data_IF_842519712344
#
_entry.id   IF_842519712344
#
_cell.length_a   1.000
_cell.length_b   1.000
_cell.length_c   1.000
_cell.angle_alpha   90.00
_cell.angle_beta   90.00
_cell.angle_gamma   90.00
#
_symmetry.space_group_name_H-M   'P 1'
#
loop_
_entity.id
_entity.type
_entity.pdbx_description
1 polymer ?
#
# COMPACT_ATOMS: atom_id res chain seq x y z
N UNK A 1 -2.63 -6.11 18.94
CA UNK A 1 -2.90 -6.78 17.72
C UNK A 1 -2.00 -7.96 17.64
N UNK A 2 -2.20 -9.12 17.52
CA UNK A 2 -1.75 -10.09 17.42
C UNK A 2 -1.99 -10.94 16.33
N UNK A 3 -1.05 -10.42 15.14
CA UNK A 3 -0.70 -10.99 14.42
C UNK A 3 0.59 -12.93 14.23
N UNK A 4 -0.04 -13.81 13.35
CA UNK A 4 1.02 -15.05 13.69
C UNK A 4 2.64 -14.79 12.44
N UNK A 5 3.51 -14.93 13.05
CA UNK A 5 4.53 -15.08 12.67
C UNK A 5 4.85 -16.22 11.74
N UNK A 6 5.47 -16.26 10.74
CA UNK A 6 5.73 -17.70 10.23
C UNK A 6 6.60 -18.74 11.19
N UNK A 7 6.93 -19.84 11.76
CA UNK A 7 7.49 -20.58 12.04
C UNK A 7 7.42 -21.87 11.26
N UNK A 8 8.84 -22.15 10.77
CA UNK A 8 9.36 -23.49 10.20
C UNK A 8 9.18 -24.78 10.79
N UNK A 9 8.40 -25.46 11.06
CA UNK A 9 8.20 -27.04 11.53
C UNK A 9 9.63 -27.69 10.82
N UNK A 10 10.69 -28.40 11.50
CA UNK A 10 11.83 -29.27 11.47
C UNK A 10 11.36 -29.93 10.12
N UNK A 11 10.28 -30.14 9.88
CA UNK A 11 9.95 -30.83 8.58
C UNK A 11 9.72 -29.77 6.74
N UNK A 12 9.87 -28.67 7.35
CA UNK A 12 9.69 -27.58 6.31
C UNK A 12 8.02 -27.59 6.12
N UNK A 13 6.96 -27.93 6.81
CA UNK A 13 5.70 -27.22 6.89
C UNK A 13 5.49 -25.81 7.30
N UNK A 14 4.83 -25.01 6.75
CA UNK A 14 4.75 -23.48 7.25
C UNK A 14 4.08 -23.86 8.44
N UNK A 15 5.02 -23.39 9.34
CA UNK A 15 3.68 -23.36 10.78
C UNK A 15 3.13 -21.72 11.05
N UNK A 16 1.87 -21.52 10.16
CA UNK A 16 1.29 -20.20 10.63
C UNK A 16 0.57 -20.23 12.01
N UNK A 17 1.84 -19.17 12.66
CA UNK A 17 1.33 -18.63 14.09
C UNK A 17 -0.38 -18.68 14.45
N UNK A 18 -0.81 -19.54 15.04
CA UNK A 18 -2.59 -20.07 15.04
C UNK A 18 -2.93 -18.50 15.05
N UNK A 19 -3.93 -18.08 14.22
CA UNK A 19 -4.96 -16.81 14.93
C UNK A 19 -5.74 -16.23 16.55
N UNK A 20 -4.78 -15.58 16.93
CA UNK A 20 -5.51 -15.04 18.07
C UNK A 20 -6.70 -14.70 18.00
N UNK A 21 -8.41 -15.42 17.89
CA UNK A 21 -9.39 -14.60 17.74
C UNK A 21 -10.13 -14.82 19.41
N UNK A 22 -11.11 -13.51 19.40
CA UNK A 22 -11.78 -13.85 20.32
C UNK A 22 -12.71 -14.66 21.02
N UNK A 23 -13.03 -14.81 22.09
CA UNK A 23 -13.87 -16.19 22.30
C UNK A 23 -15.63 -16.27 21.12
N UNK A 24 -16.12 -15.02 21.20
CA UNK A 24 -16.73 -14.53 20.25
C UNK A 24 -16.67 -15.04 18.85
N UNK A 25 -15.38 -14.96 18.28
CA UNK A 25 -15.12 -15.41 16.79
C UNK A 25 -14.50 -16.76 16.87
N UNK A 26 -14.42 -17.63 18.05
CA UNK A 26 -13.76 -19.01 17.65
C UNK A 26 -14.60 -20.25 17.07
N UNK A 27 -15.99 -19.72 16.99
CA UNK A 27 -16.88 -20.52 16.65
C UNK A 27 -16.76 -20.48 14.57
N UNK A 28 -16.47 -19.51 14.15
CA UNK A 28 -16.20 -19.03 13.29
C UNK A 28 -14.63 -19.29 12.73
N UNK A 29 -13.46 -19.43 13.40
CA UNK A 29 -12.00 -20.05 13.14
C UNK A 29 -11.82 -20.42 11.71
N UNK A 30 -12.53 -21.47 11.23
CA UNK A 30 -12.38 -22.46 10.28
C UNK A 30 -12.94 -21.27 9.18
N UNK A 31 -14.07 -20.56 9.16
CA UNK A 31 -13.64 -19.77 7.95
C UNK A 31 -13.30 -18.21 7.75
N UNK A 32 -13.05 -18.14 9.10
CA UNK A 32 -11.73 -16.53 9.01
C UNK A 32 -10.51 -17.12 8.47
N UNK A 33 -10.13 -18.41 8.80
CA UNK A 33 -9.00 -18.59 8.30
C UNK A 33 -8.47 -19.04 6.54
N UNK A 34 -10.22 -19.32 6.34
CA UNK A 34 -9.91 -19.60 5.03
C UNK A 34 -9.74 -18.13 3.95
N UNK A 35 -9.79 -16.82 4.64
CA UNK A 35 -9.59 -15.65 4.00
C UNK A 35 -8.53 -14.98 4.22
N UNK A 36 -7.44 -15.83 4.85
CA UNK A 36 -5.91 -15.04 5.43
C UNK A 36 -5.75 -15.01 4.22
N UNK A 37 -5.00 -13.59 4.01
CA UNK A 37 -4.07 -13.35 2.90
C UNK A 37 -2.61 -12.79 3.66
N UNK A 38 -1.48 -13.06 2.86
CA UNK A 38 -0.10 -12.35 3.14
C UNK A 38 -0.21 -11.19 3.02
N UNK A 39 0.39 -10.18 4.28
CA UNK A 39 1.12 -9.07 4.10
C UNK A 39 2.83 -9.03 4.91
N UNK A 40 3.00 -8.05 4.55
CA UNK A 40 4.22 -7.41 5.21
C UNK A 40 4.42 -5.40 5.08
N UNK A 41 3.90 -5.29 7.07
CA UNK A 41 3.70 -3.98 7.21
C UNK A 41 5.15 -3.22 7.17
N UNK A 42 4.82 -2.30 6.74
CA UNK A 42 5.59 -0.90 6.69
C UNK A 42 5.74 -0.55 8.15
N UNK A 43 7.37 0.21 8.64
CA UNK A 43 7.28 0.71 9.12
C UNK A 43 8.04 2.14 9.22
N UNK A 44 7.61 3.64 9.26
CA UNK A 44 8.38 4.46 8.61
C UNK A 44 9.31 5.20 9.64
N UNK A 45 10.53 5.43 9.42
CA UNK A 45 11.60 6.23 10.47
C UNK A 45 12.03 7.47 9.65
N UNK A 46 11.77 8.77 10.86
CA UNK A 46 12.60 10.23 10.25
C UNK A 46 13.81 9.51 9.80
N UNK A 47 14.30 9.76 8.55
CA UNK A 47 15.84 9.00 8.35
C UNK A 47 16.01 9.77 7.19
N UNK A 48 17.08 10.40 6.77
CA UNK A 48 18.21 10.24 5.51
C UNK A 48 18.34 8.79 4.62
N UNK A 49 17.74 8.72 3.36
CA UNK A 49 17.59 7.72 2.74
C UNK A 49 18.59 7.28 1.70
N UNK A 50 19.51 6.30 1.41
CA UNK A 50 20.28 6.76 -0.02
C UNK A 50 18.97 6.50 -1.32
N UNK A 51 19.73 6.91 -2.82
CA UNK A 51 18.49 6.65 -3.78
C UNK A 51 17.86 5.99 -4.32
N UNK A 52 18.15 4.56 -3.79
CA UNK A 52 17.85 3.27 -4.04
C UNK A 52 17.31 2.53 -3.02
N UNK A 53 17.36 3.53 -1.97
CA UNK A 53 16.60 2.36 -0.73
C UNK A 53 14.95 2.74 -0.52
N UNK A 54 14.48 2.25 -0.12
CA UNK A 54 12.63 2.56 0.22
C UNK A 54 12.57 3.45 0.90
N UNK A 55 11.32 4.56 0.94
CA UNK A 55 11.21 5.50 1.07
C UNK A 55 9.57 6.27 1.20
N UNK A 56 9.73 6.84 1.92
CA UNK A 56 8.27 8.13 1.96
C UNK A 56 9.48 9.28 1.27
N UNK A 57 8.52 9.83 0.68
CA UNK A 57 8.64 11.38 0.10
C UNK A 57 10.53 11.35 -0.41
N UNK A 58 11.22 12.31 -0.63
CA UNK A 58 11.91 12.81 -0.60
C UNK A 58 12.51 12.65 -2.24
N UNK A 59 14.06 12.56 -2.79
CA UNK A 59 14.67 12.40 -4.42
C UNK A 59 14.32 11.07 -4.60
N UNK A 60 13.45 10.84 -5.56
CA UNK A 60 13.30 9.53 -6.22
C UNK A 60 14.77 9.02 -6.91
N UNK A 61 14.58 7.50 -6.84
CA UNK A 61 15.52 6.91 -7.90
C UNK A 61 15.39 7.34 -9.27
N UNK A 62 16.36 8.18 -9.79
CA UNK A 62 16.37 8.50 -11.03
C UNK A 62 18.02 8.43 -11.78
N UNK A 63 17.79 7.62 -12.87
CA UNK A 63 19.17 7.25 -13.73
C UNK A 63 19.22 8.60 -14.66
N UNK A 64 20.52 8.63 -15.03
CA UNK A 64 20.56 9.75 -15.86
C UNK A 64 19.99 9.50 -17.81
N UNK A 65 19.05 9.99 -18.46
CA UNK A 65 18.36 9.94 -19.18
C UNK A 65 16.93 9.30 -18.84
N UNK A 66 16.33 9.02 -18.39
CA UNK A 66 14.92 8.71 -17.45
C UNK A 66 14.17 9.90 -17.27
N UNK A 67 13.13 9.91 -18.29
CA UNK A 67 12.31 11.10 -17.92
C UNK A 67 11.25 11.07 -16.36
N UNK A 68 11.41 12.51 -15.70
CA UNK A 68 10.51 12.28 -14.62
C UNK A 68 9.65 12.71 -15.12
N UNK A 69 7.97 12.02 -14.14
CA UNK A 69 7.17 11.70 -14.38
C UNK A 69 6.28 13.41 -14.26
N UNK A 70 5.03 13.39 -15.37
CA UNK A 70 4.53 14.74 -15.46
C UNK A 70 3.23 14.84 -15.59
N UNK A 71 2.37 15.25 -14.57
CA UNK A 71 0.75 15.46 -15.72
C UNK A 71 0.47 16.29 -16.99
N UNK A 72 -0.42 15.91 -18.02
CA UNK A 72 -0.94 16.40 -18.75
C UNK A 72 -0.53 17.55 -18.98
N UNK A 73 -1.06 18.82 -17.97
CA UNK A 73 -0.72 19.51 -18.29
C UNK A 73 0.70 20.26 -17.48
N UNK A 74 1.14 19.52 -17.84
CA UNK A 74 2.99 19.59 -18.05
C UNK A 74 3.16 19.50 -15.92
N UNK A 75 2.84 19.98 -14.98
CA UNK A 75 3.15 19.71 -13.92
C UNK A 75 4.08 18.76 -13.69
N UNK A 76 5.20 18.76 -12.76
CA UNK A 76 5.61 17.35 -12.13
C UNK A 76 5.66 16.61 -11.11
N UNK A 77 5.07 15.57 -11.20
CA UNK A 77 4.47 14.58 -10.10
C UNK A 77 5.44 14.82 -8.78
N UNK A 78 5.03 14.33 -7.64
CA UNK A 78 5.75 14.38 -6.37
C UNK A 78 6.09 13.00 -6.15
N UNK A 79 6.91 12.57 -6.09
CA UNK A 79 7.52 11.33 -4.90
C UNK A 79 6.47 10.79 -3.95
N UNK A 80 5.50 9.65 -3.75
CA UNK A 80 5.26 9.40 -2.87
C UNK A 80 5.59 8.65 -1.94
N UNK A 81 5.82 7.54 -2.54
CA UNK A 81 6.32 6.60 -1.55
C UNK A 81 7.67 5.76 -3.15
N UNK A 82 8.63 5.23 -2.32
CA UNK A 82 9.24 4.33 -3.48
C UNK A 82 9.99 2.98 -2.15
N UNK A 83 9.52 1.82 -3.47
CA UNK A 83 9.66 0.67 -2.53
C UNK A 83 10.40 -0.05 -3.65
N UNK A 84 11.58 -0.93 -2.52
CA UNK A 84 13.13 -1.54 -3.33
C UNK A 84 12.72 -2.65 -2.68
N UNK A 85 12.31 -3.80 -3.73
CA UNK A 85 11.97 -4.65 -3.96
C UNK A 85 13.30 -5.93 -3.04
N UNK A 86 14.22 -5.36 -3.15
CA UNK A 86 15.62 -6.70 -2.69
C UNK A 86 15.39 -6.16 -1.35
N UNK A 87 15.06 -4.98 -0.51
CA UNK A 87 14.52 -4.73 0.76
C UNK A 87 13.32 -5.51 1.63
N UNK A 88 12.29 -6.15 0.74
CA UNK A 88 11.21 -6.79 1.17
C UNK A 88 11.00 -8.48 1.28
N UNK A 89 10.80 -8.98 2.13
CA UNK A 89 10.55 -10.28 2.41
C UNK A 89 9.86 -10.97 1.10
N UNK A 90 10.29 -12.04 0.76
CA UNK A 90 9.55 -12.60 -0.26
C UNK A 90 7.81 -12.69 0.31
N UNK A 91 6.94 -12.31 -0.82
CA UNK A 91 5.35 -12.12 -0.91
C UNK A 91 5.05 -12.39 -2.11
N UNK A 92 4.43 -13.25 -2.38
CA UNK A 92 4.13 -14.52 -3.56
C UNK A 92 3.52 -12.97 -4.15
N UNK A 93 3.46 -13.96 -5.43
CA UNK A 93 2.83 -12.84 -6.83
C UNK A 93 3.66 -11.29 -6.72
N UNK A 94 4.58 -11.09 -6.22
CA UNK A 94 5.13 -9.51 -5.79
C UNK A 94 6.79 -9.67 -6.64
N UNK A 95 7.18 -8.39 -6.91
CA UNK A 95 8.21 -8.65 -7.43
C UNK A 95 9.63 -8.77 -6.42
N UNK A 96 10.73 -9.73 -6.74
CA UNK A 96 11.78 -9.64 -5.43
C UNK A 96 12.93 -8.71 -5.90
N UNK A 97 12.77 -8.42 -7.22
CA UNK A 97 13.86 -7.24 -7.41
C UNK A 97 12.76 -5.65 -7.87
N UNK A 98 14.00 -4.96 -8.61
CA UNK A 98 13.47 -3.75 -8.82
C UNK A 98 13.02 -2.40 -7.92
N UNK A 99 12.93 -1.72 -8.24
CA UNK A 99 11.98 -0.09 -7.65
C UNK A 99 10.78 -0.08 -8.00
N UNK A 100 9.50 0.46 -7.08
CA UNK A 100 8.46 0.78 -7.78
C UNK A 100 8.29 1.92 -7.05
N UNK A 101 8.10 2.79 -7.43
CA UNK A 101 7.73 4.38 -7.57
C UNK A 101 6.33 4.62 -7.55
N UNK A 102 5.60 5.59 -6.55
CA UNK A 102 4.10 5.90 -6.30
C UNK A 102 4.47 7.81 -6.47
N UNK A 103 4.28 7.72 -7.39
CA UNK A 103 3.44 9.73 -7.73
C UNK A 103 2.13 10.09 -7.94
N UNK A 104 2.21 11.16 -7.46
CA UNK A 104 0.98 11.77 -7.28
C UNK A 104 1.46 13.77 -7.71
N UNK A 105 0.48 14.08 -7.73
CA UNK A 105 0.21 15.71 -8.10
C UNK A 105 0.10 16.26 -6.57
N UNK A 106 0.84 17.53 -6.48
CA UNK A 106 1.10 18.35 -4.56
C UNK A 106 -0.30 18.52 -4.96
N UNK A 107 -1.23 18.47 -4.90
CA UNK A 107 -2.62 19.16 -4.83
C UNK A 107 -3.67 18.88 -3.73
N UNK A 108 -4.59 19.72 -3.38
CA UNK A 108 -5.81 19.55 -2.61
C UNK A 108 -6.14 18.03 -2.13
N UNK A 109 -6.11 17.42 -3.21
CA UNK A 109 -7.02 16.00 -3.54
C UNK A 109 -5.61 15.15 -3.41
N UNK A 110 -4.50 15.19 -3.46
CA UNK A 110 -3.27 14.44 -3.62
C UNK A 110 -3.24 13.77 -4.47
N UNK A 111 -3.42 14.02 -6.10
CA UNK A 111 -3.62 13.58 -7.14
C UNK A 111 -4.46 12.66 -7.40
N UNK A 112 -5.59 12.46 -6.44
CA UNK A 112 -7.00 11.36 -6.35
C UNK A 112 -7.22 12.13 -7.71
N UNK A 113 -7.28 11.03 -9.31
CA UNK A 113 -8.60 11.73 -10.11
C UNK A 113 -9.86 11.25 -9.69
N UNK A 114 -10.74 12.27 -9.84
CA UNK A 114 -12.04 11.98 -8.57
C UNK A 114 -13.18 11.24 -10.04
N UNK A 115 -12.68 11.30 -11.50
CA UNK A 115 -13.48 10.96 -12.34
C UNK A 115 -13.17 9.71 -12.58
N UNK A 116 -12.03 9.09 -12.92
CA UNK A 116 -11.68 7.94 -12.75
C UNK A 116 -10.41 7.97 -12.21
N UNK A 117 -10.57 7.07 -11.17
CA UNK A 117 -9.37 6.55 -10.47
C UNK A 117 -8.33 5.39 -10.80
N UNK A 118 -8.38 5.20 -11.81
CA UNK A 118 -7.48 4.63 -12.49
C UNK A 118 -6.63 5.06 -13.73
N UNK A 119 -6.73 6.33 -13.81
CA UNK A 119 -6.23 7.17 -14.83
C UNK A 119 -4.59 8.10 -14.29
N UNK A 120 -3.41 7.17 -14.61
CA UNK A 120 -2.22 7.39 -14.43
C UNK A 120 -1.85 9.26 -14.86
N UNK A 121 -2.62 10.22 -15.14
CA UNK A 121 -2.08 11.29 -15.12
C UNK A 121 -1.71 12.42 -14.00
N UNK A 122 -2.50 12.30 -12.99
CA UNK A 122 -2.44 12.94 -11.32
C UNK A 122 -1.49 12.09 -10.67
N UNK A 123 -1.56 11.03 -10.92
CA UNK A 123 -0.67 9.85 -10.12
C UNK A 123 0.29 9.57 -11.17
N UNK A 124 0.95 7.95 -11.14
CA UNK A 124 2.06 7.78 -11.32
C UNK A 124 2.47 6.73 -10.55
N UNK A 125 2.59 5.16 -11.42
CA UNK A 125 3.18 4.27 -10.72
C UNK A 125 4.11 3.66 -11.78
N UNK A 126 5.60 3.35 -11.36
CA UNK A 126 6.43 3.26 -12.41
C UNK A 126 7.49 2.06 -11.44
N UNK A 127 7.50 0.80 -12.62
CA UNK A 127 8.72 -0.23 -11.94
C UNK A 127 9.57 -0.15 -12.64
N UNK A 128 10.88 -0.02 -12.03
CA UNK A 128 12.21 -0.37 -12.31
C UNK A 128 13.04 -1.39 -12.60
N UNK A 129 13.25 -2.23 -12.94
CA UNK A 129 13.48 -3.54 -13.25
C UNK A 129 14.78 -4.04 -12.34
N UNK A 130 15.91 -3.22 -13.00
CA UNK A 130 17.32 -3.13 -13.00
C UNK A 130 17.51 -1.88 -11.51
N UNK A 131 18.50 -2.22 -10.93
CA UNK A 131 18.75 -1.20 -9.64
C UNK A 131 20.00 -0.72 -9.94
N UNK A 132 20.94 0.23 -10.56
CA UNK A 132 22.08 0.63 -10.53
C UNK A 132 22.48 1.05 -9.24
N UNK A 133 23.15 0.75 -8.19
CA UNK A 133 23.66 1.00 -7.38
C UNK A 133 25.30 2.06 -6.96
N UNK A 134 24.99 3.16 -7.92
CA UNK A 134 26.24 3.79 -8.23
C UNK A 134 25.81 5.45 -8.54
N UNK A 135 25.77 6.20 -7.67
CA UNK A 135 25.19 7.16 -7.30
C UNK A 135 25.76 8.40 -9.14
N UNK A 136 26.78 7.95 -9.33
CA UNK A 136 27.48 8.78 -10.98
C UNK A 136 26.58 8.61 -12.19
N UNK A 137 25.51 8.01 -11.74
CA UNK A 137 24.49 7.37 -13.08
C UNK A 137 23.31 7.76 -12.71
N UNK A 138 23.38 8.40 -11.43
CA UNK A 138 21.96 9.28 -10.74
C UNK A 138 21.85 10.32 -10.69
N UNK A 139 20.16 11.27 -11.46
CA UNK A 139 20.13 12.38 -10.27
C UNK A 139 20.15 13.00 -9.73
N UNK A 140 20.88 14.18 -9.09
CA UNK A 140 21.40 14.58 -7.88
C UNK A 140 20.67 15.79 -7.67
N UNK A 141 20.44 16.41 -8.98
CA UNK A 141 20.12 18.11 -8.46
C UNK A 141 18.05 17.67 -9.32
N UNK A 142 17.37 17.80 -8.17
CA UNK A 142 15.72 17.91 -8.69
C UNK A 142 15.28 19.16 -8.04
N UNK A 143 16.61 20.17 -8.52
CA UNK A 143 16.01 21.64 -8.03
C UNK A 143 15.36 22.10 -9.35
N UNK A 144 14.69 21.31 -10.46
CA UNK A 144 13.80 21.49 -11.34
C UNK A 144 12.46 21.44 -10.75
N UNK A 145 11.87 20.93 -10.57
CA UNK A 145 10.76 20.26 -9.26
C UNK A 145 10.13 21.72 -8.42
N UNK A 146 11.05 22.76 -8.56
CA UNK A 146 10.83 23.99 -7.96
C UNK A 146 10.15 23.83 -6.25
N UNK A 147 10.07 24.68 -5.81
CA UNK A 147 9.07 24.67 -4.01
C UNK A 147 7.67 24.23 -4.73
N UNK A 148 6.85 23.58 -3.47
CA UNK A 148 5.65 23.69 -3.06
C UNK A 148 5.24 24.70 -3.26
N UNK A 149 4.22 25.28 -4.16
CA UNK A 149 3.23 26.69 -3.37
C UNK A 149 2.32 26.12 -2.10
N UNK A 150 1.92 27.07 -1.47
CA UNK A 150 0.83 27.32 -0.53
C UNK A 150 -0.05 26.36 -0.20
N UNK A 151 -0.45 26.60 -1.50
CA UNK A 151 -1.84 25.66 -1.41
C UNK A 151 -1.38 24.64 -2.36
N UNK A 152 -0.60 24.10 -2.42
CA UNK A 152 -0.03 22.25 -2.84
C UNK A 152 0.49 21.66 -1.64
N UNK A 153 -0.09 20.47 -1.70
CA UNK A 153 0.41 19.73 -0.47
C UNK A 153 0.83 18.03 -0.92
N UNK A 154 1.57 17.64 0.10
CA UNK A 154 1.75 16.16 0.24
C UNK A 154 1.28 15.60 1.53
N UNK A 155 1.24 14.58 1.82
CA UNK A 155 -0.18 14.40 3.07
C UNK A 155 1.21 14.17 4.03
N UNK A 156 2.55 14.38 4.13
CA UNK A 156 3.75 13.93 5.25
C UNK A 156 4.53 15.80 4.95
N UNK A 157 5.10 15.73 6.09
CA UNK A 157 6.11 17.18 6.52
C UNK A 157 7.06 16.17 5.95
N UNK A 158 7.80 15.43 6.55
CA UNK A 158 9.36 14.81 6.31
C UNK A 158 9.06 13.58 5.75
N UNK A 159 10.40 13.03 4.90
CA UNK A 159 10.62 11.81 4.51
C UNK A 159 11.09 10.83 5.49
N UNK A 160 10.81 9.94 4.88
CA UNK A 160 11.25 8.73 5.91
C UNK A 160 11.53 7.63 4.64
N UNK A 161 12.58 6.61 5.92
CA UNK A 161 12.94 5.28 5.81
C UNK A 161 11.78 4.43 6.01
N UNK A 162 11.74 2.98 5.01
CA UNK A 162 10.59 2.09 4.98
C UNK A 162 11.24 0.91 5.83
N UNK A 163 10.76 0.35 6.37
CA UNK A 163 11.19 -1.20 7.60
C UNK A 163 10.06 -1.38 7.12
N UNK A 164 10.88 -3.09 6.89
CA UNK A 164 9.36 -4.09 6.08
C UNK A 164 9.41 -5.20 7.67
N UNK A 165 8.45 -5.67 7.77
CA UNK A 165 7.95 -6.78 8.65
C UNK A 165 8.58 -8.29 8.06
N UNK A 166 8.64 -9.65 8.79
CA UNK A 166 8.56 -10.65 8.08
C UNK A 166 7.09 -10.55 7.59
N UNK A 167 6.78 -11.66 6.72
CA UNK A 167 5.79 -12.04 6.52
C UNK A 167 4.67 -12.19 7.47
N UNK A 168 3.53 -12.17 7.32
CA UNK A 168 2.69 -11.67 8.25
C UNK A 168 1.36 -12.32 7.51
N UNK A 169 -0.20 -12.91 7.85
CA UNK A 169 -0.96 -12.97 7.04
C UNK A 169 -2.33 -12.60 7.72
N UNK A 170 -3.41 -11.97 7.52
CA UNK A 170 -4.29 -11.53 8.18
C UNK A 170 -5.61 -11.64 7.07
N UNK A 171 -6.69 -12.13 7.69
CA UNK A 171 -8.35 -12.50 7.75
C UNK A 171 -8.68 -11.36 6.70
N UNK A 172 -10.28 -11.46 6.17
CA UNK A 172 -10.61 -10.30 4.95
C UNK A 172 -10.80 -9.45 5.97
N UNK A 173 -10.72 -7.85 5.69
CA UNK A 173 -11.01 -6.67 6.41
C UNK A 173 -12.51 -6.79 6.37
N UNK A 174 -12.93 -6.06 7.10
CA UNK A 174 -14.42 -5.64 7.59
C UNK A 174 -15.09 -4.44 6.55
N UNK A 175 -13.85 -4.00 5.96
CA UNK A 175 -13.87 -2.45 5.17
C UNK A 175 -13.85 -3.28 3.75
N UNK A 176 -13.10 -4.27 3.22
CA UNK A 176 -13.15 -4.54 2.07
C UNK A 176 -14.48 -5.32 1.18
N UNK A 177 -14.39 -4.49 0.48
CA UNK A 177 -16.18 -5.00 -0.72
C UNK A 177 -16.28 -6.87 -0.48
N UNK A 178 -15.13 -7.47 -0.26
CA UNK A 178 -15.15 -9.10 -0.65
C UNK A 178 -16.49 -9.61 0.80
N UNK A 179 -16.25 -8.98 2.17
CA UNK A 179 -16.52 -8.94 3.50
C UNK A 179 -18.24 -9.48 3.18
N UNK A 180 -18.66 -9.04 2.97
CA UNK A 180 -20.38 -9.24 2.68
C UNK A 180 -20.46 -10.41 1.55
N UNK A 181 -19.85 -10.73 0.51
CA UNK A 181 -20.00 -11.98 0.12
C UNK A 181 -19.55 -13.33 0.76
N UNK A 182 -18.29 -13.13 1.78
CA UNK A 182 -17.88 -13.78 2.47
C UNK A 182 -18.83 -14.29 3.77
N UNK A 183 -19.18 -13.38 4.16
CA UNK A 183 -19.40 -13.55 5.41
C UNK A 183 -21.03 -13.17 5.35
N UNK A 184 -21.99 -12.21 4.53
CA UNK A 184 -23.49 -12.36 4.72
C UNK A 184 -24.47 -13.76 4.58
N UNK A 185 -23.51 -14.83 4.14
CA UNK A 185 -23.99 -16.14 3.87
C UNK A 185 -24.24 -17.19 5.60
N UNK A 186 -23.40 -16.57 6.40
CA UNK A 186 -23.23 -16.90 7.53
C UNK A 186 -23.84 -16.22 8.23
N UNK A 187 -24.60 -15.33 8.24
CA UNK A 187 -25.18 -14.56 9.06
C UNK A 187 -24.72 -14.54 10.79
N UNK A 188 -22.98 -13.79 10.49
CA UNK A 188 -22.51 -13.33 11.76
C UNK A 188 -23.78 -12.45 12.39
N UNK A 189 -23.79 -12.37 14.00
CA UNK A 189 -24.47 -12.01 14.97
C UNK A 189 -23.94 -10.77 14.97
N UNK A 190 -25.04 -9.19 15.20
CA UNK A 190 -24.16 -8.00 15.36
C UNK A 190 -22.89 -8.03 16.42
N UNK A 191 -23.07 -8.31 17.33
CA UNK A 191 -21.96 -8.22 18.73
C UNK A 191 -20.87 -8.69 18.32
N UNK A 192 -20.80 -10.10 17.29
CA UNK A 192 -19.54 -10.76 16.58
C UNK A 192 -19.05 -10.07 15.54
N UNK A 193 -19.38 -9.04 14.59
CA UNK A 193 -19.24 -8.06 13.71
C UNK A 193 -18.54 -6.80 14.35
N UNK A 194 -19.02 -6.71 15.61
CA UNK A 194 -18.09 -5.42 15.98
C UNK A 194 -16.87 -6.16 16.99
N UNK A 195 -16.83 -6.96 17.37
CA UNK A 195 -15.61 -8.19 18.27
C UNK A 195 -14.60 -8.25 16.62
N UNK A 196 -14.78 -8.31 15.56
CA UNK A 196 -14.32 -8.51 14.61
C UNK A 196 -13.48 -7.23 13.91
N UNK A 197 -14.57 -6.21 14.10
CA UNK A 197 -14.18 -4.72 13.48
C UNK A 197 -12.97 -4.57 14.21
N UNK A 198 -13.38 -4.58 15.87
CA UNK A 198 -11.92 -3.92 16.63
C UNK A 198 -10.93 -5.07 16.90
N UNK A 199 -10.68 -5.95 16.57
CA UNK A 199 -9.76 -7.43 16.66
C UNK A 199 -8.85 -7.72 15.51
N UNK A 200 -9.69 -7.59 14.68
CA UNK A 200 -9.30 -8.03 13.40
C UNK A 200 -8.70 -6.37 12.08
N UNK A 201 -8.46 -5.35 12.52
CA UNK A 201 -8.45 -4.41 11.66
C UNK A 201 -7.39 -4.50 10.99
N UNK A 202 -7.66 -4.12 9.72
CA UNK A 202 -5.95 -3.82 8.47
C UNK A 202 -5.54 -2.19 8.42
N UNK A 203 -5.67 -1.50 9.34
CA UNK A 203 -4.89 -0.38 9.86
C UNK A 203 -3.11 -0.60 9.67
N UNK A 204 -3.13 0.68 9.15
CA UNK A 204 -1.29 0.65 9.17
C UNK A 204 -0.92 1.06 7.90
N UNK A 205 0.55 0.75 8.06
CA UNK A 205 1.18 0.98 6.32
C UNK A 205 1.40 -0.94 5.67
N UNK A 206 1.33 -1.15 4.40
CA UNK A 206 1.66 -1.98 4.48
C UNK A 206 1.24 -2.59 2.79
N UNK A 207 2.07 -3.93 1.99
CA UNK A 207 1.74 -4.21 1.05
C UNK A 207 1.26 -5.75 0.95
N UNK A 208 -0.08 -5.92 0.34
CA UNK A 208 -0.68 -7.39 0.23
C UNK A 208 -1.33 -7.11 1.38
N UNK A 209 -2.09 -8.07 1.55
CA UNK A 209 -3.24 -8.70 2.39
C UNK A 209 -4.75 -7.85 2.02
N UNK A 210 -5.21 -7.08 2.75
CA UNK A 210 -6.51 -6.53 2.56
C UNK A 210 -6.73 -4.82 3.18
N UNK A 211 -7.36 -4.26 2.30
CA UNK A 211 -7.15 -2.47 2.84
C UNK A 211 -8.21 -2.12 4.09
N UNK A 212 -8.04 -1.48 4.64
CA UNK A 212 -8.36 -0.64 5.19
C UNK A 212 -8.73 0.89 4.49
N UNK A 213 -10.24 1.27 4.74
CA UNK A 213 -11.01 2.57 4.71
C UNK A 213 -11.55 3.22 5.81
N UNK A 214 -11.53 4.90 5.28
CA UNK A 214 -11.89 5.64 6.19
C UNK A 214 -13.46 5.56 6.06
N UNK A 215 -13.97 5.97 5.17
CA UNK A 215 -15.41 6.21 4.52
C UNK A 215 -15.47 4.27 4.36
N UNK A 216 -15.12 3.92 2.60
CA UNK A 216 -15.50 3.02 1.69
C UNK A 216 -14.79 2.78 0.79
N UNK A 217 -14.53 1.29 0.71
CA UNK A 217 -14.34 0.67 -0.75
C UNK A 217 -14.65 1.06 -1.78
N UNK A 218 -14.25 2.01 -2.48
CA UNK A 218 -14.81 1.92 -3.74
C UNK A 218 -15.71 1.17 -5.07
N UNK A 219 -14.55 -0.06 -5.00
CA UNK A 219 -14.83 -1.52 -5.39
C UNK A 219 -16.17 -2.72 -4.96
N UNK A 220 -17.17 -1.72 -4.11
CA UNK A 220 -18.48 -1.96 -3.78
C UNK A 220 -19.19 -1.02 -4.43
N UNK A 221 -18.83 -0.30 -4.79
CA UNK A 221 -19.81 0.59 -5.87
C UNK A 221 -19.56 0.64 -7.18
N UNK A 222 -18.40 0.13 -7.85
CA UNK A 222 -18.15 -0.05 -9.41
C UNK A 222 -17.46 -1.66 -9.29
N UNK A 223 -18.47 -2.61 -10.06
CA UNK A 223 -17.61 -3.79 -10.49
C UNK A 223 -16.70 -3.96 -11.05
N UNK A 224 -16.69 -2.41 -12.10
CA UNK A 224 -15.46 -2.75 -13.18
C UNK A 224 -13.94 -2.45 -11.98
N UNK A 225 -13.89 -2.18 -11.07
CA UNK A 225 -13.11 -1.92 -10.14
C UNK A 225 -12.89 -3.16 -9.31
N UNK A 226 -13.38 -4.11 -9.17
CA UNK A 226 -13.36 -5.28 -8.82
C UNK A 226 -12.21 -6.54 -9.15
N UNK A 227 -11.45 -6.05 -10.23
CA UNK A 227 -10.85 -6.72 -11.08
C UNK A 227 -9.38 -6.31 -10.22
N UNK A 228 -9.20 -5.56 -9.54
CA UNK A 228 -8.04 -4.60 -8.75
C UNK A 228 -8.11 -5.29 -7.67
N UNK A 229 -7.98 -6.97 -7.15
CA UNK A 229 -8.45 -7.74 -6.54
C UNK A 229 -6.92 -7.85 -5.45
N UNK A 230 -5.63 -6.68 -5.88
CA UNK A 230 -4.31 -7.37 -4.97
C UNK A 230 -3.94 -5.72 -4.27
N UNK A 231 -4.01 -5.39 -2.72
CA UNK A 231 -3.50 -4.54 -2.99
C UNK A 231 -1.94 -3.94 -2.96
N UNK A 232 -1.58 -3.07 -3.64
CA UNK A 232 -0.01 -3.23 -4.19
C UNK A 232 0.61 -2.13 -3.16
N UNK A 233 -0.55 -0.97 -1.82
CA UNK A 233 0.26 -0.77 -1.25
C UNK A 233 -0.97 0.58 -0.74
N UNK A 234 -0.54 0.37 0.79
CA UNK A 234 -1.53 0.90 1.81
C UNK A 234 -0.12 1.93 2.44
N UNK A 235 -0.61 3.60 2.52
CA UNK A 235 -0.54 4.50 3.58
C UNK A 235 -1.66 4.60 4.30
N UNK A 236 -1.10 4.80 5.57
CA UNK A 236 -2.10 5.05 6.63
C UNK A 236 -1.41 6.05 7.65
N UNK A 237 -2.15 6.64 8.33
CA UNK A 237 -1.60 7.87 9.35
C UNK A 237 -0.59 7.34 10.36
N UNK A 238 0.82 7.71 10.51
CA UNK A 238 1.68 7.81 11.32
C UNK A 238 2.28 8.50 11.93
N UNK A 239 2.76 8.77 13.43
CA UNK A 239 3.30 10.18 13.67
C UNK A 239 4.80 10.66 13.31
N UNK A 240 5.14 9.09 12.78
CA UNK A 240 6.74 9.46 12.17
C UNK A 240 6.26 10.09 10.92
N UNK A 241 7.26 10.97 10.65
CA UNK A 241 6.91 11.87 9.13
C UNK A 241 5.86 12.63 9.06
N UNK A 242 4.85 13.09 10.08
CA UNK A 242 3.29 13.72 9.89
C UNK A 242 2.94 12.65 8.66
N UNK A 243 2.93 11.70 8.30
CA UNK A 243 2.00 10.91 8.07
C UNK A 243 0.59 10.78 7.94
N UNK A 244 -0.30 11.73 6.98
CA UNK A 244 -1.80 12.05 6.90
C UNK A 244 -2.59 12.35 5.97
N UNK A 245 -3.41 11.60 5.44
CA UNK A 245 -4.19 11.66 4.10
C UNK A 245 -5.48 12.67 5.11
N UNK A 246 -5.54 14.14 4.52
CA UNK A 246 -7.02 14.60 5.07
C UNK A 246 -6.81 14.66 6.21
N UNK A 247 -7.50 14.11 7.02
CA UNK A 247 -7.99 14.26 8.26
C UNK A 247 -8.13 12.69 8.46
N UNK A 248 -7.23 11.62 8.90
CA UNK A 248 -7.22 10.57 9.38
C UNK A 248 -7.40 9.41 8.62
N UNK A 249 -7.14 10.04 7.27
CA UNK A 249 -7.17 9.25 6.16
C UNK A 249 -6.47 8.06 5.61
N UNK A 250 -6.93 7.06 4.87
CA UNK A 250 -5.86 6.16 4.36
C UNK A 250 -5.73 6.42 2.73
N UNK A 251 -4.46 6.03 2.32
CA UNK A 251 -4.38 6.00 0.72
C UNK A 251 -3.95 4.13 0.28
N UNK A 252 -5.02 3.85 -0.63
CA UNK A 252 -4.67 2.64 -1.43
C UNK A 252 -4.26 2.60 -2.34
N UNK A 253 -3.34 1.74 -2.87
CA UNK A 253 -3.33 1.47 -4.49
C UNK A 253 -3.41 -0.18 -4.43
N UNK A 254 -4.36 -0.16 -5.74
CA UNK A 254 -4.63 -1.35 -6.13
C UNK A 254 -4.19 -1.93 -7.56
N UNK A 255 -3.68 -3.23 -7.98
CA UNK A 255 -3.25 -3.98 -9.02
C UNK A 255 -4.05 -5.42 -9.50
N UNK A 256 -4.34 -5.59 -10.01
CA UNK A 256 -4.49 -6.97 -11.02
C UNK A 256 -3.84 -8.05 -10.55
N UNK A 257 -3.91 -9.28 -9.98
CA UNK A 257 -2.90 -9.90 -9.63
C UNK A 257 -1.88 -10.59 -10.54
N UNK A 258 -2.86 -10.30 -11.95
CA UNK A 258 -2.06 -10.87 -13.23
C UNK A 258 -1.35 -9.92 -13.74
N UNK A 259 -1.59 -8.92 -13.52
CA UNK A 259 -1.05 -7.73 -14.36
C UNK A 259 0.17 -6.76 -13.20
N UNK A 260 0.10 -7.44 -11.97
CA UNK A 260 1.38 -7.69 -11.27
C UNK A 260 2.37 -8.43 -11.26
N UNK A 261 1.47 -9.70 -11.70
CA UNK A 261 2.90 -10.70 -12.23
C UNK A 261 3.52 -10.57 -13.50
N UNK A 262 3.33 -9.64 -14.13
CA UNK A 262 3.42 -9.46 -15.23
C UNK A 262 4.38 -8.37 -15.40
N UNK A 263 4.60 -7.99 -14.24
CA UNK A 263 4.96 -6.42 -13.62
C UNK A 263 4.56 -5.35 -14.11
N UNK A 264 3.02 -5.22 -15.27
CA UNK A 264 2.76 -4.38 -15.97
C UNK A 264 1.90 -3.57 -15.01
N UNK A 265 2.38 -2.30 -14.81
CA UNK A 265 1.96 -1.18 -13.21
C UNK A 265 1.03 -0.46 -14.67
N UNK A 266 0.46 -0.28 -16.18
CA UNK A 266 -0.30 0.41 -16.20
C UNK A 266 -1.40 0.66 -16.17
N UNK A 267 -1.99 -0.19 -15.61
CA UNK A 267 -3.73 -0.31 -14.73
C UNK A 267 -3.13 -0.55 -13.35
N UNK A 268 -3.40 0.69 -12.62
CA UNK A 268 -3.32 0.53 -11.03
C UNK A 268 -4.84 1.65 -10.42
N UNK A 269 -5.72 1.01 -10.13
CA UNK A 269 -6.76 1.78 -8.96
C UNK A 269 -6.12 2.92 -7.64
N UNK A 270 -6.43 4.10 -8.14
CA UNK A 270 -5.55 4.91 -6.60
C UNK A 270 -6.92 5.64 -5.83
N UNK A 271 -7.17 4.88 -4.89
CA UNK A 271 -8.19 5.86 -4.11
C UNK A 271 -7.48 6.56 -2.69
N UNK A 272 -7.87 6.93 -2.05
CA UNK A 272 -7.76 7.99 -0.51
C UNK A 272 -9.25 8.35 -0.49
N UNK A 273 -9.37 8.26 1.24
CA UNK A 273 -10.53 8.86 1.73
C UNK A 273 -9.76 8.91 3.12
N UNK A 274 -10.56 10.49 3.87
CA UNK A 274 -10.63 10.49 5.42
C UNK A 274 -11.73 11.08 5.79
N UNK A 275 -12.20 11.12 7.58
CA UNK A 275 -13.21 11.59 7.86
C UNK A 275 -13.75 12.80 7.76
#
# INVERSE_FOLDING_TARGET
>A
MVYGEINFSKNGEILMKKLELPKSLEKFRGEIEKTMKPHIKIKLQEKETMPWESKLGGDPYLEIGMEYPKASNGEYLRLLAQINFEEVPHLESFPQKGILQFYILADDVYGLALQDQCIQDTFRVIYIPEVVKNEENLIKDFSFLGELEEDWYMPFSNEGKMEFSSEEYMPVSWEDYRFNEIYGSINLPEEVVDDYMEKLSSDGCKIGGYPAFTQCDPRYYDKNLERFDTLLLQLDCEDECDLMFGDAGVANFFINEEDLKKLDFTKVLYNWDCC
#
